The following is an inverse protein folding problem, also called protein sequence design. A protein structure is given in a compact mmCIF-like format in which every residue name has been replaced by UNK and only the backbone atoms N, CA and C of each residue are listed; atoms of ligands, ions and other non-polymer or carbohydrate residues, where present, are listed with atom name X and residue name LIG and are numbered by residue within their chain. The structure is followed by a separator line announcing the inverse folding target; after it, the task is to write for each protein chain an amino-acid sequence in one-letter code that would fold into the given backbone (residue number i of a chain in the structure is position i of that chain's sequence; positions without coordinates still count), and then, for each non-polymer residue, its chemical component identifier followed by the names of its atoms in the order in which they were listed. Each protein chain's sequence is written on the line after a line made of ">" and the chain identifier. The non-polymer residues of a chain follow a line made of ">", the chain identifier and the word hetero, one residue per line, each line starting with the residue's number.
data_IF_921561711706
#
_entry.id   IF_921561711706
#
_cell.length_a   1.000
_cell.length_b   1.000
_cell.length_c   1.000
_cell.angle_alpha   90.00
_cell.angle_beta   90.00
_cell.angle_gamma   90.00
#
_symmetry.space_group_name_H-M   'P 1'
#
loop_
_entity.id
_entity.type
_entity.pdbx_description
1 polymer ?
#
# COMPACT_ATOMS: atom_id res chain seq x y z
N UNK A 1 -35.80 21.38 -36.19
CA UNK A 1 -37.28 21.33 -35.71
C UNK A 1 -37.57 22.29 -36.62
N UNK A 2 -37.34 23.33 -36.95
CA UNK A 2 -38.49 23.90 -37.95
C UNK A 2 -38.17 23.36 -39.05
N UNK A 3 -36.67 23.22 -39.17
CA UNK A 3 -36.43 22.45 -40.78
C UNK A 3 -37.52 21.12 -41.05
N UNK A 4 -37.90 20.41 -39.87
CA UNK A 4 -37.90 18.88 -40.43
C UNK A 4 -39.55 19.41 -40.79
N UNK A 5 -40.26 20.40 -39.83
CA UNK A 5 -41.84 20.60 -40.15
C UNK A 5 -41.81 21.46 -41.54
N UNK A 6 -41.33 21.67 -42.04
CA UNK A 6 -41.25 23.19 -43.57
C UNK A 6 -40.78 21.69 -44.02
N UNK A 7 -40.18 20.20 -44.09
CA UNK A 7 -39.82 19.03 -44.94
C UNK A 7 -41.12 18.50 -45.14
N UNK A 8 -41.71 18.23 -43.89
CA UNK A 8 -43.38 17.40 -43.60
C UNK A 8 -44.43 18.13 -44.65
N UNK A 9 -44.60 19.35 -44.32
CA UNK A 9 -45.21 20.05 -45.45
C UNK A 9 -45.13 20.36 -46.28
N UNK A 10 -43.71 20.40 -47.47
CA UNK A 10 -43.51 20.00 -48.91
C UNK A 10 -43.91 18.16 -49.26
N UNK A 11 -43.94 17.41 -48.12
CA UNK A 11 -43.96 16.18 -48.59
C UNK A 11 -45.77 15.97 -48.62
N UNK A 12 -46.72 16.86 -47.60
CA UNK A 12 -47.73 16.81 -47.48
C UNK A 12 -48.60 17.27 -48.88
N UNK A 13 -48.00 18.24 -49.58
CA UNK A 13 -48.11 19.32 -50.44
C UNK A 13 -48.24 18.40 -51.69
N UNK A 14 -46.71 17.72 -52.08
CA UNK A 14 -46.59 17.07 -52.93
C UNK A 14 -47.23 15.18 -53.26
N UNK A 15 -47.75 14.85 -52.06
CA UNK A 15 -48.96 14.21 -51.96
C UNK A 15 -49.94 14.43 -52.62
N UNK A 16 -50.51 15.48 -52.07
CA UNK A 16 -52.20 15.89 -52.04
C UNK A 16 -52.01 15.98 -53.96
N UNK A 17 -50.75 16.39 -54.76
CA UNK A 17 -50.78 17.09 -55.76
C UNK A 17 -50.56 15.74 -56.87
N UNK A 18 -49.76 14.47 -56.28
CA UNK A 18 -49.92 12.84 -56.66
C UNK A 18 -51.64 12.79 -56.98
N UNK A 19 -52.05 12.44 -55.72
CA UNK A 19 -52.94 11.97 -55.58
C UNK A 19 -54.18 12.50 -56.71
N UNK A 20 -53.90 13.52 -56.47
CA UNK A 20 -54.97 14.49 -57.63
C UNK A 20 -54.03 14.43 -59.53
N UNK A 21 -53.86 13.84 -59.29
CA UNK A 21 -52.84 13.49 -60.77
C UNK A 21 -53.42 12.41 -61.11
N UNK A 22 -52.74 11.66 -59.89
CA UNK A 22 -53.56 9.98 -60.15
C UNK A 22 -55.39 10.06 -60.57
N UNK A 23 -55.78 10.57 -59.74
CA UNK A 23 -57.29 11.15 -59.64
C UNK A 23 -57.61 11.18 -61.32
N UNK A 24 -57.31 12.39 -61.57
CA UNK A 24 -57.22 12.28 -63.46
C UNK A 24 -56.73 11.44 -64.55
N UNK A 25 -55.98 11.17 -64.36
CA UNK A 25 -56.11 9.76 -64.72
C UNK A 25 -56.60 8.69 -64.76
N UNK A 26 -57.11 8.24 -63.50
CA UNK A 26 -57.99 7.34 -63.54
C UNK A 26 -59.39 7.71 -63.97
N UNK A 27 -59.98 9.02 -64.10
CA UNK A 27 -61.06 9.58 -64.51
C UNK A 27 -60.82 8.88 -66.22
N UNK A 28 -59.69 9.28 -66.48
CA UNK A 28 -59.49 8.99 -67.97
C UNK A 28 -59.67 8.18 -68.58
N UNK A 29 -58.82 7.11 -67.69
CA UNK A 29 -58.69 5.79 -67.95
C UNK A 29 -60.27 4.53 -68.22
N UNK A 30 -60.94 5.52 -66.76
CA UNK A 30 -62.28 4.74 -66.94
C UNK A 30 -63.75 4.99 -68.03
N UNK A 31 -63.36 6.46 -68.33
CA UNK A 31 -64.14 6.69 -69.67
C UNK A 31 -64.61 7.86 -69.10
N UNK A 32 -64.73 8.19 -67.76
CA UNK A 32 -65.62 9.42 -66.78
C UNK A 32 -65.43 10.72 -67.51
N UNK A 33 -63.86 10.71 -67.91
CA UNK A 33 -63.80 12.10 -68.40
C UNK A 33 -62.34 11.79 -69.50
N UNK A 34 -62.51 11.97 -70.82
CA UNK A 34 -61.63 12.47 -71.90
C UNK A 34 -60.86 13.30 -71.75
N UNK A 35 -59.27 13.01 -71.46
CA UNK A 35 -57.93 14.26 -71.66
C UNK A 35 -57.71 14.21 -72.80
N UNK A 36 -57.29 15.70 -73.57
CA UNK A 36 -56.37 15.41 -74.61
C UNK A 36 -55.64 14.94 -74.96
N UNK A 37 -54.91 14.44 -75.80
CA UNK A 37 -53.13 13.87 -75.82
C UNK A 37 -52.08 14.58 -75.40
N UNK A 38 -52.48 15.94 -75.21
CA UNK A 38 -51.54 16.56 -74.74
C UNK A 38 -51.61 17.23 -73.18
N UNK A 39 -52.74 17.05 -72.68
CA UNK A 39 -53.22 17.20 -70.91
C UNK A 39 -52.60 15.52 -70.74
N UNK A 40 -52.85 14.35 -71.35
CA UNK A 40 -52.16 13.08 -71.04
C UNK A 40 -50.71 12.95 -70.43
N UNK A 41 -50.07 13.81 -71.86
CA UNK A 41 -48.95 13.85 -71.07
C UNK A 41 -48.00 14.54 -70.43
N UNK A 42 -48.77 15.58 -70.16
CA UNK A 42 -48.50 16.45 -69.31
C UNK A 42 -48.77 16.30 -68.11
N UNK A 43 -50.05 15.46 -67.65
CA UNK A 43 -50.14 14.97 -66.30
C UNK A 43 -49.31 13.63 -66.02
N UNK A 44 -48.71 12.74 -67.21
CA UNK A 44 -47.98 11.98 -66.57
C UNK A 44 -47.05 12.30 -66.17
N UNK A 45 -46.26 13.47 -66.99
CA UNK A 45 -44.96 14.07 -66.88
C UNK A 45 -44.50 14.65 -65.43
N UNK A 46 -45.77 15.65 -65.16
CA UNK A 46 -46.08 16.12 -64.13
C UNK A 46 -46.07 15.23 -63.04
N UNK A 47 -46.83 14.09 -62.94
CA UNK A 47 -47.10 12.78 -61.73
C UNK A 47 -45.18 12.65 -61.55
N UNK A 48 -44.75 12.02 -62.85
CA UNK A 48 -43.12 11.51 -62.47
C UNK A 48 -42.30 12.60 -61.88
N UNK A 49 -42.64 13.92 -62.08
CA UNK A 49 -41.51 14.80 -61.86
C UNK A 49 -41.94 15.09 -60.52
N UNK A 50 -43.56 15.26 -59.55
CA UNK A 50 -43.54 15.01 -58.16
C UNK A 50 -43.37 13.58 -57.74
N UNK A 51 -43.93 12.41 -58.11
CA UNK A 51 -42.90 11.48 -57.53
C UNK A 51 -41.70 11.42 -57.13
N UNK A 52 -40.50 12.15 -57.93
CA UNK A 52 -39.55 12.10 -58.09
C UNK A 52 -38.69 13.09 -57.19
N UNK A 53 -39.83 13.93 -56.58
CA UNK A 53 -39.32 15.28 -56.03
C UNK A 53 -39.76 14.42 -54.52
N UNK A 54 -40.98 13.83 -54.34
CA UNK A 54 -41.46 13.02 -53.19
C UNK A 54 -40.11 12.22 -52.68
N UNK A 55 -39.57 11.43 -53.43
CA UNK A 55 -38.74 10.61 -53.23
C UNK A 55 -37.55 11.31 -52.93
N UNK A 56 -37.61 12.21 -53.24
CA UNK A 56 -36.01 13.47 -52.94
C UNK A 56 -36.72 14.29 -51.28
N UNK A 57 -37.55 14.22 -50.98
CA UNK A 57 -38.52 14.71 -49.69
C UNK A 57 -38.15 13.84 -48.30
N UNK A 58 -38.29 12.90 -48.98
CA UNK A 58 -38.32 11.22 -48.01
C UNK A 58 -37.17 10.94 -48.03
N UNK A 59 -36.28 11.45 -48.45
CA UNK A 59 -34.56 10.95 -48.27
C UNK A 59 -33.98 11.96 -47.02
N UNK A 60 -33.92 13.13 -47.83
CA UNK A 60 -33.58 14.50 -46.67
C UNK A 60 -34.31 14.06 -45.08
N UNK A 61 -35.57 14.22 -45.00
CA UNK A 61 -36.12 13.78 -43.89
C UNK A 61 -35.83 12.63 -43.47
N UNK A 62 -35.60 11.39 -43.57
CA UNK A 62 -35.03 10.36 -43.19
C UNK A 62 -33.04 10.64 -42.72
N UNK A 63 -32.26 11.51 -43.62
CA UNK A 63 -31.03 11.48 -42.90
C UNK A 63 -31.15 12.72 -41.61
N UNK A 64 -31.80 13.86 -41.79
CA UNK A 64 -31.97 14.38 -40.78
C UNK A 64 -32.73 13.55 -39.65
N UNK A 65 -33.16 13.15 -39.18
CA UNK A 65 -34.20 12.09 -38.59
C UNK A 65 -32.75 11.53 -37.99
N UNK A 66 -32.02 10.84 -38.75
CA UNK A 66 -30.83 9.91 -38.47
C UNK A 66 -29.58 10.87 -37.74
N UNK A 67 -29.27 11.90 -38.76
CA UNK A 67 -28.10 12.79 -37.91
C UNK A 67 -28.59 13.36 -36.32
N UNK A 68 -29.85 13.69 -36.01
CA UNK A 68 -30.10 14.16 -34.65
C UNK A 68 -30.42 12.94 -33.74
N UNK A 69 -30.65 11.76 -34.15
CA UNK A 69 -30.49 11.21 -32.71
C UNK A 69 -29.33 10.52 -32.29
N UNK A 70 -28.32 10.62 -33.52
CA UNK A 70 -26.89 9.91 -32.73
C UNK A 70 -26.20 11.17 -31.87
N UNK A 71 -26.64 12.45 -32.59
CA UNK A 71 -26.00 13.49 -32.30
C UNK A 71 -26.72 14.01 -29.86
N UNK A 72 -27.57 13.64 -30.04
CA UNK A 72 -28.36 13.50 -29.10
C UNK A 72 -28.05 12.31 -28.18
N UNK A 73 -27.53 10.88 -28.51
CA UNK A 73 -27.21 10.19 -27.59
C UNK A 73 -25.55 10.59 -27.28
N UNK A 74 -24.81 10.90 -28.18
CA UNK A 74 -23.28 11.30 -27.67
C UNK A 74 -23.44 12.52 -26.14
N UNK A 75 -24.09 13.29 -26.63
CA UNK A 75 -24.51 14.36 -26.10
C UNK A 75 -24.68 14.14 -24.41
N UNK A 76 -26.13 12.98 -24.49
CA UNK A 76 -26.17 12.37 -23.19
C UNK A 76 -25.23 11.60 -22.42
N UNK A 77 -24.32 11.06 -23.39
CA UNK A 77 -23.03 10.08 -23.10
C UNK A 77 -22.10 11.22 -21.96
N UNK A 78 -21.96 12.12 -22.74
CA UNK A 78 -21.24 12.94 -22.68
C UNK A 78 -21.42 14.06 -21.00
N UNK A 79 -22.58 14.22 -20.90
CA UNK A 79 -23.06 14.72 -19.87
C UNK A 79 -23.00 13.85 -18.86
N UNK A 80 -23.41 12.28 -18.84
CA UNK A 80 -23.33 11.15 -17.74
C UNK A 80 -21.70 11.21 -17.25
N UNK A 81 -20.62 11.04 -18.43
CA UNK A 81 -19.43 11.36 -18.43
C UNK A 81 -18.84 12.33 -17.32
N UNK A 82 -19.14 13.31 -17.79
CA UNK A 82 -18.89 14.93 -16.98
C UNK A 82 -19.64 14.92 -15.80
N UNK A 83 -20.69 14.59 -15.38
CA UNK A 83 -21.44 14.62 -13.86
C UNK A 83 -20.81 13.59 -13.34
N UNK A 84 -20.41 12.34 -13.04
CA UNK A 84 -19.49 10.95 -13.08
C UNK A 84 -18.05 11.74 -12.38
N UNK A 85 -17.28 12.73 -13.61
CA UNK A 85 -15.91 13.01 -13.32
C UNK A 85 -16.22 13.87 -12.26
N UNK A 86 -17.06 14.87 -12.04
CA UNK A 86 -17.45 16.16 -11.51
C UNK A 86 -17.65 15.69 -9.75
N UNK A 87 -18.62 14.32 -9.51
CA UNK A 87 -18.65 14.03 -8.58
C UNK A 87 -17.40 13.43 -7.96
N UNK A 88 -16.29 12.52 -8.27
CA UNK A 88 -14.80 12.58 -7.83
C UNK A 88 -14.16 13.62 -7.92
N UNK A 89 -13.89 14.58 -8.76
CA UNK A 89 -13.09 15.78 -8.59
C UNK A 89 -13.47 16.38 -7.07
N UNK A 90 -14.59 16.09 -6.47
CA UNK A 90 -15.36 16.85 -5.49
C UNK A 90 -15.24 15.99 -4.25
N UNK A 91 -14.66 14.68 -3.95
CA UNK A 91 -14.89 13.65 -3.45
C UNK A 91 -14.07 14.06 -2.41
N UNK A 92 -12.72 14.67 -1.93
CA UNK A 92 -12.28 15.41 -0.98
C UNK A 92 -13.13 15.88 -0.20
N UNK A 93 -13.34 17.36 -1.13
CA UNK A 93 -14.16 17.96 -0.12
C UNK A 93 -15.88 17.68 0.78
N UNK A 94 -16.39 16.73 0.05
CA UNK A 94 -17.58 15.95 0.40
C UNK A 94 -17.07 14.86 1.94
N UNK A 95 -15.95 14.50 2.05
CA UNK A 95 -15.85 13.82 2.54
C UNK A 95 -15.02 14.46 4.02
N UNK A 96 -14.83 15.82 4.00
CA UNK A 96 -14.01 16.70 4.15
C UNK A 96 -15.53 17.58 5.18
N UNK A 97 -16.90 17.66 4.46
CA UNK A 97 -18.13 18.21 4.86
C UNK A 97 -18.97 17.24 5.61
N UNK A 98 -18.81 15.94 5.49
CA UNK A 98 -19.74 15.19 6.69
C UNK A 98 -19.42 15.18 7.69
N UNK A 99 -20.21 15.27 8.69
CA UNK A 99 -21.36 15.75 9.81
C UNK A 99 -21.24 13.90 10.75
N UNK A 100 -21.20 13.35 10.13
CA UNK A 100 -21.67 11.77 10.85
C UNK A 100 -20.09 11.20 10.93
N UNK A 101 -19.21 11.40 10.51
CA UNK A 101 -17.58 10.39 11.19
C UNK A 101 -16.93 11.69 11.37
N UNK A 102 -16.14 10.39 12.56
CA UNK A 102 -15.26 11.04 13.10
C UNK A 102 -14.16 11.28 12.51
N UNK A 103 -13.17 12.61 13.05
CA UNK A 103 -12.43 13.15 12.40
C UNK A 103 -11.38 12.23 11.97
N UNK A 104 -11.12 11.24 12.84
CA UNK A 104 -9.98 9.85 12.77
C UNK A 104 -10.18 9.47 11.04
N UNK A 105 -11.77 9.11 11.50
CA UNK A 105 -11.97 8.36 10.27
C UNK A 105 -12.16 9.46 9.00
N UNK A 106 -12.01 10.22 8.61
CA UNK A 106 -11.82 11.06 8.11
C UNK A 106 -10.87 11.28 7.06
N UNK A 107 -9.64 11.50 7.86
CA UNK A 107 -8.42 11.18 7.63
C UNK A 107 -7.92 10.19 6.98
N UNK A 108 -8.59 8.94 7.76
CA UNK A 108 -7.96 7.79 7.08
C UNK A 108 -8.46 7.78 5.23
N UNK A 109 -9.96 8.19 5.36
CA UNK A 109 -10.65 8.33 4.08
C UNK A 109 -10.01 9.25 3.22
N UNK A 110 -9.49 10.27 3.61
CA UNK A 110 -8.68 11.05 2.94
C UNK A 110 -7.43 10.17 2.29
N UNK A 111 -6.83 9.77 3.21
CA UNK A 111 -5.10 8.89 2.87
C UNK A 111 -5.76 8.27 1.92
N UNK A 112 -6.51 7.14 1.87
CA UNK A 112 -7.06 6.21 0.90
C UNK A 112 -7.46 6.87 -0.14
N UNK A 113 -7.91 7.75 -0.19
CA UNK A 113 -8.43 8.66 -1.70
C UNK A 113 -6.92 9.05 -2.50
N UNK A 114 -5.95 9.23 -1.38
CA UNK A 114 -4.69 9.84 -1.90
C UNK A 114 -4.05 8.47 -2.52
N UNK A 115 -3.98 7.38 -2.00
CA UNK A 115 -3.23 6.12 -2.02
C UNK A 115 -3.73 5.23 -3.23
N UNK A 116 -4.85 5.57 -3.87
CA UNK A 116 -5.72 4.88 -4.83
C UNK A 116 -4.87 5.13 -6.10
N UNK A 117 -5.13 3.88 -6.93
CA UNK A 117 -4.73 4.08 -8.41
C UNK A 117 -5.52 5.35 -8.96
N UNK A 118 -5.35 5.95 -10.41
CA UNK A 118 -6.78 7.13 -10.69
C UNK A 118 -7.23 6.44 -11.70
N UNK A 119 -7.28 4.71 -12.04
CA UNK A 119 -8.31 4.37 -12.50
C UNK A 119 -9.71 3.70 -11.54
N UNK A 120 -9.45 3.71 -10.59
CA UNK A 120 -10.21 3.07 -9.42
C UNK A 120 -10.92 3.92 -8.83
N UNK A 121 -12.27 4.57 -9.05
CA UNK A 121 -13.44 5.09 -8.40
C UNK A 121 -14.30 4.24 -7.61
N UNK A 122 -13.90 4.65 -6.15
CA UNK A 122 -14.49 4.21 -4.80
C UNK A 122 -15.35 5.33 -4.57
N UNK A 123 -17.02 4.83 -4.11
CA UNK A 123 -18.06 5.52 -3.69
C UNK A 123 -17.87 5.98 -2.49
N UNK A 124 -18.36 7.09 -2.15
CA UNK A 124 -18.22 7.71 -0.67
C UNK A 124 -18.48 6.90 0.65
N UNK A 125 -19.56 6.12 0.20
CA UNK A 125 -19.59 5.44 1.52
C UNK A 125 -18.70 3.65 1.29
N UNK A 126 -17.79 3.44 0.28
CA UNK A 126 -17.20 2.16 0.09
C UNK A 126 -15.90 3.06 1.18
N UNK A 127 -15.88 4.40 0.79
CA UNK A 127 -14.36 4.96 1.11
C UNK A 127 -14.50 5.00 2.77
N UNK A 128 -15.97 5.18 3.25
CA UNK A 128 -16.04 5.46 4.61
C UNK A 128 -15.98 3.96 5.69
N UNK A 129 -16.46 2.85 4.64
CA UNK A 129 -16.69 1.92 5.09
C UNK A 129 -15.02 1.11 5.35
N UNK A 130 -14.29 1.12 4.08
CA UNK A 130 -12.59 0.81 4.08
C UNK A 130 -11.93 1.71 5.60
N UNK A 131 -12.39 2.92 5.32
CA UNK A 131 -11.40 3.59 6.33
C UNK A 131 -11.65 2.92 7.90
N UNK A 132 -13.30 2.98 8.54
CA UNK A 132 -13.65 2.43 9.13
C UNK A 132 -12.69 1.13 9.54
N UNK A 133 -13.14 -0.04 8.49
CA UNK A 133 -12.21 -1.47 8.94
C UNK A 133 -10.60 -1.21 9.03
N UNK A 134 -10.07 -0.28 8.29
CA UNK A 134 -8.76 0.12 8.16
C UNK A 134 -8.58 0.50 9.71
N UNK A 135 -9.64 1.55 10.26
CA UNK A 135 -9.31 1.94 11.53
C UNK A 135 -9.05 0.58 12.96
N UNK A 136 -10.37 -0.16 12.50
CA UNK A 136 -10.79 -1.23 13.68
C UNK A 136 -9.42 -2.11 13.61
N UNK A 137 -8.97 -2.28 12.30
CA UNK A 137 -7.83 -3.10 12.28
C UNK A 137 -6.45 -2.51 13.13
N UNK A 138 -6.50 -1.13 12.75
CA UNK A 138 -5.33 -0.73 13.41
C UNK A 138 -5.54 -0.66 15.18
N UNK A 139 -6.52 -0.54 15.75
CA UNK A 139 -6.47 -0.04 17.19
C UNK A 139 -6.31 -1.56 17.94
N UNK A 140 -7.05 -2.65 17.87
CA UNK A 140 -6.69 -3.56 18.76
C UNK A 140 -4.94 -4.13 18.39
N UNK A 141 -4.11 -4.27 17.63
CA UNK A 141 -3.14 -4.33 17.84
C UNK A 141 -2.05 -3.50 18.65
N UNK A 142 -2.68 -1.98 18.79
CA UNK A 142 -2.09 -1.24 19.37
C UNK A 142 -2.05 -1.16 21.42
N UNK A 143 -3.72 -2.10 21.68
CA UNK A 143 -3.86 -2.13 22.80
C UNK A 143 -3.67 -3.36 23.13
N UNK A 144 -3.36 -4.13 22.17
CA UNK A 144 -2.41 -5.67 22.90
C UNK A 144 -0.59 -5.49 23.06
N UNK A 145 -0.28 -4.35 22.20
CA UNK A 145 1.19 -4.06 22.50
C UNK A 145 1.48 -3.22 23.71
N UNK A 146 0.27 -2.27 24.33
CA UNK A 146 0.55 -1.73 25.46
C UNK A 146 -0.03 -2.61 26.58
N UNK A 147 -1.04 -3.51 26.35
CA UNK A 147 -1.23 -4.79 27.59
C UNK A 147 0.00 -5.43 27.87
N UNK A 148 0.99 -5.63 26.65
CA UNK A 148 2.06 -6.79 26.75
C UNK A 148 3.11 -5.60 27.18
N UNK A 149 3.22 -4.72 26.86
CA UNK A 149 4.21 -3.74 27.12
C UNK A 149 4.19 -3.30 28.67
N UNK A 150 3.17 -3.06 29.35
CA UNK A 150 2.52 -3.36 30.50
C UNK A 150 2.70 -4.28 31.69
N UNK A 151 2.96 -5.36 31.06
CA UNK A 151 3.00 -7.16 31.39
C UNK A 151 5.05 -6.75 31.78
N UNK A 152 5.10 -6.50 30.85
CA UNK A 152 6.99 -6.64 31.19
C UNK A 152 7.19 -5.97 32.00
N UNK A 153 6.85 -4.80 31.91
CA UNK A 153 7.26 -3.00 33.15
C UNK A 153 6.71 -3.64 34.41
N UNK A 154 5.44 -4.08 34.35
CA UNK A 154 5.43 -4.59 36.36
C UNK A 154 6.05 -5.83 36.34
N UNK A 155 6.26 -6.65 35.49
CA UNK A 155 7.10 -7.89 36.02
C UNK A 155 8.93 -7.52 36.05
N UNK A 156 9.04 -6.67 35.27
CA UNK A 156 10.10 -5.70 35.60
C UNK A 156 10.97 -5.24 36.94
N UNK A 157 9.56 -3.83 37.20
CA UNK A 157 9.66 -3.65 38.23
C UNK A 157 9.62 -4.25 39.32
N UNK A 158 8.84 -5.29 39.75
CA UNK A 158 8.73 -6.33 40.76
C UNK A 158 9.97 -7.18 40.82
N UNK A 159 10.69 -7.63 39.96
CA UNK A 159 12.11 -7.80 40.14
C UNK A 159 13.25 -7.05 40.58
N UNK A 160 13.42 -5.84 40.21
CA UNK A 160 13.77 -4.52 40.63
C UNK A 160 13.84 -4.09 42.42
N UNK A 161 12.57 -4.27 42.94
CA UNK A 161 12.16 -3.62 43.95
C UNK A 161 12.18 -4.70 45.40
N UNK A 162 12.72 -5.88 44.71
CA UNK A 162 13.54 -7.24 45.96
C UNK A 162 14.96 -6.84 46.20
N UNK A 163 15.67 -5.83 45.50
CA UNK A 163 17.11 -5.92 46.01
C UNK A 163 17.15 -3.87 46.05
N UNK A 164 16.39 -3.40 47.06
CA UNK A 164 16.39 -2.15 47.71
C UNK A 164 18.20 -1.57 48.13
N UNK A 165 19.02 -1.53 47.06
CA UNK A 165 20.13 -0.33 46.96
C UNK A 165 19.81 1.19 46.67
N UNK A 166 20.13 2.01 47.43
CA UNK A 166 19.74 3.34 47.66
C UNK A 166 20.25 4.12 46.07
N UNK A 167 20.96 3.64 45.76
CA UNK A 167 22.34 4.71 44.22
C UNK A 167 21.55 4.46 43.18
N UNK A 168 20.43 3.89 42.76
CA UNK A 168 20.30 3.94 41.31
C UNK A 168 19.13 5.01 40.49
N UNK A 169 19.18 6.26 41.27
CA UNK A 169 18.13 7.12 40.51
C UNK A 169 18.86 7.78 39.41
N UNK A 170 19.69 7.67 39.19
CA UNK A 170 20.63 7.76 37.80
C UNK A 170 20.16 6.98 36.71
N UNK A 171 19.57 5.59 37.18
CA UNK A 171 19.00 4.58 36.04
C UNK A 171 17.37 4.90 34.99
N UNK A 172 16.74 5.74 36.02
CA UNK A 172 15.46 5.53 35.69
C UNK A 172 15.05 5.34 34.08
N UNK A 173 16.38 6.25 33.66
CA UNK A 173 15.63 5.87 31.68
C UNK A 173 15.51 4.58 31.30
N UNK A 174 16.45 3.85 32.13
CA UNK A 174 16.77 2.30 31.80
C UNK A 174 15.40 1.97 31.87
N UNK A 175 14.30 2.33 33.26
CA UNK A 175 12.96 1.35 33.93
C UNK A 175 11.71 1.76 32.44
N UNK A 176 12.34 3.04 31.80
CA UNK A 176 11.34 2.70 30.66
C UNK A 176 12.07 1.96 29.32
N UNK A 177 13.74 1.98 29.09
CA UNK A 177 14.22 1.71 27.83
C UNK A 177 14.37 -0.07 27.91
N UNK A 178 14.78 -0.79 29.07
CA UNK A 178 14.71 -1.91 28.92
C UNK A 178 13.44 -2.67 28.88
N UNK A 179 12.37 -2.19 29.03
CA UNK A 179 11.06 -3.28 28.73
C UNK A 179 10.55 -2.39 27.11
N UNK A 180 11.04 -1.70 26.87
CA UNK A 180 10.88 -1.52 25.49
C UNK A 180 11.75 -2.40 24.51
N UNK A 181 12.92 -2.13 25.09
CA UNK A 181 13.79 -3.17 23.94
C UNK A 181 13.09 -4.63 23.91
N UNK A 182 12.75 -5.16 25.08
CA UNK A 182 12.82 -6.51 25.15
C UNK A 182 10.80 -6.40 24.19
N UNK A 183 10.39 -5.44 24.10
CA UNK A 183 9.29 -6.17 23.30
C UNK A 183 9.61 -5.05 22.65
N UNK A 184 10.33 -4.81 21.76
CA UNK A 184 10.48 -4.96 20.24
C UNK A 184 11.62 -6.03 20.09
N UNK A 185 12.41 -7.00 20.66
CA UNK A 185 12.75 -8.24 20.35
C UNK A 185 12.09 -9.04 20.44
N UNK A 186 10.54 -9.56 21.06
CA UNK A 186 9.74 -9.96 21.03
C UNK A 186 8.59 -9.85 19.49
N UNK A 187 8.58 -8.30 19.47
CA UNK A 187 7.95 -8.37 17.94
C UNK A 187 8.47 -8.95 17.05
N UNK A 188 10.20 -8.49 17.12
CA UNK A 188 10.45 -8.54 15.73
C UNK A 188 10.52 -10.22 15.95
N UNK A 189 11.00 -10.74 16.48
CA UNK A 189 11.00 -12.61 16.82
C UNK A 189 9.11 -12.99 16.22
N UNK A 190 8.71 -12.55 16.70
CA UNK A 190 7.04 -13.03 16.27
C UNK A 190 7.10 -13.04 14.74
N UNK A 191 7.54 -11.36 14.06
CA UNK A 191 7.16 -11.17 12.33
C UNK A 191 8.03 -11.95 12.06
N UNK A 192 9.42 -12.51 12.28
CA UNK A 192 10.36 -13.39 11.76
C UNK A 192 9.63 -14.39 11.69
N UNK A 193 9.04 -15.21 12.68
CA UNK A 193 8.09 -16.67 12.47
C UNK A 193 7.75 -16.59 12.09
N UNK A 194 6.47 -15.42 11.68
CA UNK A 194 4.98 -15.08 11.33
C UNK A 194 5.91 -15.40 9.20
N UNK A 195 6.75 -14.28 9.46
CA UNK A 195 7.25 -14.20 7.70
C UNK A 195 7.72 -15.30 7.32
N UNK A 196 8.06 -16.67 7.85
CA UNK A 196 8.82 -17.55 7.56
C UNK A 196 7.84 -18.72 7.30
N UNK A 197 6.40 -18.36 8.03
CA UNK A 197 5.04 -19.84 8.18
C UNK A 197 4.82 -19.24 6.74
N UNK A 198 4.34 -18.01 6.58
CA UNK A 198 3.54 -17.62 5.39
C UNK A 198 4.33 -17.88 4.21
N UNK A 199 5.67 -17.83 4.26
CA UNK A 199 6.28 -18.33 2.94
C UNK A 199 6.67 -20.09 2.94
N UNK A 200 6.83 -20.85 4.06
CA UNK A 200 6.42 -21.86 4.43
C UNK A 200 4.51 -22.14 3.71
N UNK A 201 3.96 -21.85 3.85
CA UNK A 201 2.20 -22.15 2.98
C UNK A 201 2.57 -21.54 1.48
N UNK A 202 2.92 -20.64 1.34
CA UNK A 202 3.00 -20.05 -0.17
C UNK A 202 3.56 -21.36 -0.64
N UNK A 203 4.93 -21.46 -0.38
CA UNK A 203 5.99 -22.70 -1.05
C UNK A 203 5.16 -24.31 -1.45
N UNK A 204 4.45 -24.29 -0.11
CA UNK A 204 3.37 -25.58 -0.18
C UNK A 204 2.62 -25.53 -1.25
N UNK A 205 1.40 -24.11 -1.46
CA UNK A 205 0.89 -24.44 -2.37
C UNK A 205 1.05 -24.25 -4.00
N UNK A 206 2.98 -23.47 -4.30
CA UNK A 206 3.41 -23.87 -5.41
C UNK A 206 3.83 -25.45 -5.35
N UNK A 207 3.73 -25.99 -4.75
CA UNK A 207 4.23 -27.27 -5.02
C UNK A 207 2.83 -28.36 -4.89
N UNK A 208 2.17 -28.22 -4.51
CA UNK A 208 0.27 -28.62 -5.16
C UNK A 208 -0.13 -28.20 -6.33
N UNK A 209 -0.20 -26.90 -6.86
CA UNK A 209 0.40 -26.30 -8.61
C UNK A 209 1.61 -27.07 -9.45
N UNK A 210 2.27 -27.89 -8.99
CA UNK A 210 3.48 -28.16 -9.61
C UNK A 210 4.50 -27.26 -10.07
N UNK A 211 4.46 -26.00 -9.49
CA UNK A 211 5.07 -25.35 -9.90
C UNK A 211 6.82 -25.49 -9.34
N UNK A 212 6.63 -25.87 -8.12
CA UNK A 212 8.24 -26.43 -7.40
C UNK A 212 8.33 -27.85 -7.35
N UNK A 213 9.35 -28.74 -7.33
CA UNK A 213 9.65 -30.09 -7.14
C UNK A 213 9.78 -30.33 -5.86
N UNK A 214 10.43 -29.37 -5.13
CA UNK A 214 10.57 -29.92 -3.54
C UNK A 214 10.98 -28.38 -2.55
N UNK A 215 10.35 -28.37 -1.56
CA UNK A 215 11.05 -27.21 -0.94
C UNK A 215 11.19 -27.49 0.47
N UNK A 216 12.35 -27.13 1.04
CA UNK A 216 12.49 -27.57 2.71
C UNK A 216 11.55 -26.74 3.25
N UNK A 217 11.20 -27.22 4.41
CA UNK A 217 10.49 -26.10 5.84
C UNK A 217 11.50 -25.07 6.63
N UNK A 218 11.52 -24.39 6.26
CA UNK A 218 12.51 -23.63 7.25
C UNK A 218 11.61 -23.83 8.58
N UNK A 219 12.26 -23.69 9.63
CA UNK A 219 11.80 -22.91 10.77
C UNK A 219 12.35 -22.00 11.32
N UNK A 220 12.41 -20.83 11.73
CA UNK A 220 12.93 -19.74 12.47
C UNK A 220 13.25 -20.88 14.18
N UNK A 221 14.82 -21.07 13.92
CA UNK A 221 15.94 -21.85 15.08
C UNK A 221 16.02 -20.57 15.65
N UNK A 222 16.55 -20.98 17.12
CA UNK A 222 16.71 -19.59 17.77
C UNK A 222 17.33 -18.98 18.31
N UNK A 223 17.15 -17.65 18.76
CA UNK A 223 18.37 -16.78 18.24
C UNK A 223 19.57 -17.18 18.50
N UNK A 224 20.92 -17.17 17.94
CA UNK A 224 22.18 -17.21 17.83
C UNK A 224 22.35 -16.48 19.44
N UNK A 225 23.07 -17.59 20.44
CA UNK A 225 23.64 -17.11 21.45
C UNK A 225 24.83 -16.05 21.81
N UNK A 226 24.84 -14.62 22.45
CA UNK A 226 25.30 -13.61 22.79
C UNK A 226 26.77 -13.97 23.57
N UNK A 227 27.10 -13.11 23.59
CA UNK A 227 28.67 -13.31 24.77
C UNK A 227 28.63 -12.16 25.55
N UNK A 228 28.53 -11.65 26.86
CA UNK A 228 28.75 -10.67 27.38
C UNK A 228 30.17 -10.05 27.12
N UNK A 229 31.27 -10.48 27.37
CA UNK A 229 32.59 -9.74 27.64
C UNK A 229 32.62 -9.18 25.76
N UNK A 230 31.95 -9.90 24.56
CA UNK A 230 31.91 -8.62 23.40
C UNK A 230 31.68 -7.46 23.42
N UNK A 231 30.49 -6.94 24.05
CA UNK A 231 30.08 -5.74 24.89
C UNK A 231 31.03 -5.21 25.61
N UNK A 232 31.64 -5.87 26.58
CA UNK A 232 32.39 -5.25 27.42
C UNK A 232 33.71 -4.76 27.33
N UNK A 233 33.94 -5.28 26.04
CA UNK A 233 35.24 -5.30 25.35
C UNK A 233 35.25 -4.70 23.91
N UNK A 234 33.86 -4.15 23.58
CA UNK A 234 33.71 -3.60 22.42
C UNK A 234 34.94 -2.57 21.57
N UNK A 235 35.35 -1.67 22.72
CA UNK A 235 36.14 -0.33 22.30
C UNK A 235 37.63 -0.95 22.16
N UNK A 236 38.34 -1.96 23.59
CA UNK A 236 39.09 -2.60 23.77
C UNK A 236 39.87 -3.39 22.93
N UNK A 237 39.12 -4.57 22.69
CA UNK A 237 39.53 -5.79 21.45
C UNK A 237 38.11 -5.51 20.29
N UNK A 238 39.31 -5.37 19.24
CA UNK A 238 39.00 -5.79 18.10
C UNK A 238 38.65 -6.81 17.80
N UNK A 239 39.09 -8.19 18.79
CA UNK A 239 38.02 -9.42 18.39
C UNK A 239 36.11 -8.90 19.27
N UNK A 240 36.67 -8.49 20.03
CA UNK A 240 34.95 -8.22 20.49
C UNK A 240 34.35 -7.75 19.48
N UNK A 241 34.84 -6.75 18.97
CA UNK A 241 33.67 -5.50 18.16
C UNK A 241 33.52 -6.75 16.98
N UNK A 242 34.64 -7.39 16.17
CA UNK A 242 34.52 -8.32 14.80
C UNK A 242 33.34 -9.15 15.33
N UNK A 243 33.80 -9.93 16.09
CA UNK A 243 32.57 -11.02 16.60
C UNK A 243 31.08 -10.61 17.19
N UNK A 244 30.82 -9.42 17.97
CA UNK A 244 29.67 -8.80 18.10
C UNK A 244 29.18 -8.32 16.48
N UNK A 245 29.93 -7.65 15.90
CA UNK A 245 29.59 -7.18 14.24
C UNK A 245 29.01 -8.88 13.30
N UNK A 246 30.22 -9.46 13.62
CA UNK A 246 29.43 -11.01 12.58
C UNK A 246 28.18 -11.46 13.47
N UNK A 247 27.91 -11.79 14.75
CA UNK A 247 26.56 -11.99 15.08
C UNK A 247 25.16 -10.96 15.01
N UNK A 248 26.02 -9.62 14.48
CA UNK A 248 24.76 -8.71 14.41
C UNK A 248 24.49 -9.64 12.93
N UNK A 249 25.14 -9.31 11.89
CA UNK A 249 25.31 -10.12 10.71
C UNK A 249 24.34 -11.58 11.00
N UNK A 250 24.89 -12.50 11.51
CA UNK A 250 24.01 -13.60 11.37
C UNK A 250 22.45 -13.69 11.41
N UNK A 251 22.10 -12.71 12.76
CA UNK A 251 20.62 -12.17 13.21
C UNK A 251 20.00 -11.44 11.58
N UNK A 252 20.85 -10.31 11.43
CA UNK A 252 19.99 -9.72 10.11
C UNK A 252 20.33 -10.72 9.30
N UNK A 253 20.66 -11.85 8.65
CA UNK A 253 20.59 -12.86 7.47
C UNK A 253 19.41 -13.76 7.88
N UNK A 254 18.39 -13.40 9.30
CA UNK A 254 17.55 -14.12 9.26
C UNK A 254 16.02 -13.38 9.11
N UNK A 255 16.87 -12.08 9.23
CA UNK A 255 15.62 -10.86 8.63
C UNK A 255 15.26 -11.07 7.16
N UNK A 256 14.15 -11.20 6.53
CA UNK A 256 13.22 -11.48 5.49
C UNK A 256 12.96 -10.38 4.66
N UNK A 257 12.55 -9.58 5.19
CA UNK A 257 12.58 -8.02 4.70
C UNK A 257 13.33 -6.71 5.53
N UNK A 258 13.04 -5.78 3.98
CA UNK A 258 13.85 -4.45 4.18
C UNK A 258 13.75 -3.96 5.88
N UNK A 259 12.45 -4.28 6.20
CA UNK A 259 11.58 -3.51 7.12
C UNK A 259 12.32 -3.98 8.61
N UNK A 260 12.45 -5.49 8.38
CA UNK A 260 12.83 -6.59 9.45
C UNK A 260 14.10 -5.91 9.87
N UNK A 261 15.20 -5.94 8.83
CA UNK A 261 16.26 -5.98 9.20
C UNK A 261 16.59 -4.33 9.52
N UNK A 262 15.72 -3.05 8.94
CA UNK A 262 15.94 -1.55 9.48
C UNK A 262 15.37 -1.90 11.00
N UNK A 263 14.44 -3.02 11.26
CA UNK A 263 14.10 -2.81 12.75
C UNK A 263 14.82 -3.50 13.57
N UNK A 264 16.21 -4.02 13.33
CA UNK A 264 16.71 -4.99 13.62
C UNK A 264 17.76 -4.55 14.03
N UNK A 265 18.55 -3.67 13.25
CA UNK A 265 19.37 -2.15 13.56
C UNK A 265 19.22 -1.14 14.23
N UNK A 266 18.05 -0.87 14.82
CA UNK A 266 17.65 -0.15 15.80
C UNK A 266 17.41 -0.92 16.85
N UNK A 267 17.11 -1.98 16.94
CA UNK A 267 16.68 -3.03 18.40
C UNK A 267 17.89 -3.08 18.88
N UNK A 268 19.19 -3.29 17.85
CA UNK A 268 19.96 -4.26 18.51
C UNK A 268 21.52 -2.60 18.78
N UNK A 269 21.33 -1.44 17.78
CA UNK A 269 21.85 -0.17 18.71
C UNK A 269 21.47 0.38 20.41
N UNK A 270 20.07 0.04 20.11
CA UNK A 270 19.34 0.23 21.69
C UNK A 270 20.33 -0.82 22.78
N UNK A 271 19.68 -2.10 22.18
CA UNK A 271 20.22 -3.03 22.82
C UNK A 271 21.96 -3.02 23.47
N UNK A 272 22.99 -2.81 22.72
CA UNK A 272 24.41 -2.56 23.01
C UNK A 272 24.29 -1.32 23.71
N UNK A 273 23.48 -0.13 23.82
CA UNK A 273 24.06 1.37 24.25
C UNK A 273 23.33 0.62 25.53
N UNK A 274 21.93 0.01 26.06
CA UNK A 274 21.74 -0.45 27.19
C UNK A 274 22.83 -1.05 28.00
N UNK A 275 22.99 -2.45 27.20
CA UNK A 275 24.48 -2.85 27.96
C UNK A 275 26.14 -2.39 28.42
N UNK A 276 25.75 -1.45 27.57
CA UNK A 276 27.04 -0.65 27.79
C UNK A 276 26.97 0.17 28.71
N UNK A 277 26.10 1.27 28.94
CA UNK A 277 25.43 1.88 30.13
C UNK A 277 25.37 1.48 31.51
N UNK A 278 24.98 -0.29 31.68
CA UNK A 278 24.76 -1.07 32.62
C UNK A 278 26.69 -1.62 32.81
N UNK A 279 27.18 -1.81 31.81
CA UNK A 279 28.46 -2.06 31.86
C UNK A 279 29.10 -1.16 32.54
N UNK A 280 29.60 -0.02 32.16
CA UNK A 280 30.06 1.10 32.64
C UNK A 280 29.32 1.72 34.44
N UNK A 281 28.53 1.24 34.68
CA UNK A 281 27.74 1.32 36.19
C UNK A 281 28.53 -0.05 36.96
N UNK A 282 29.13 -1.21 36.48
CA UNK A 282 29.55 -1.82 37.00
C UNK A 282 29.01 -2.71 37.77
N UNK A 283 29.65 -3.05 39.20
CA UNK A 283 28.48 -3.49 40.30
C UNK A 283 27.38 -3.62 40.26
N UNK A 284 26.83 -2.51 40.50
CA UNK A 284 26.14 -1.48 40.89
C UNK A 284 24.60 -2.07 39.57
N UNK A 285 25.26 -2.48 38.65
CA UNK A 285 24.39 -2.35 37.42
C UNK A 285 23.67 -4.21 37.24
N UNK A 286 24.67 -5.02 38.21
CA UNK A 286 24.45 -6.23 37.89
C UNK A 286 22.64 -6.94 38.29
N UNK A 287 22.08 -6.42 39.22
CA UNK A 287 21.02 -7.02 39.11
C UNK A 287 19.72 -5.87 38.22
N UNK A 288 20.02 -5.29 37.29
CA UNK A 288 19.86 -4.58 36.44
C UNK A 288 20.08 -5.49 35.02
N UNK A 289 21.34 -6.03 34.45
CA UNK A 289 21.46 -6.90 33.86
C UNK A 289 21.15 -8.19 34.18
N UNK A 290 20.84 -8.24 35.05
CA UNK A 290 20.49 -9.91 35.42
C UNK A 290 18.85 -10.13 35.33
N UNK A 291 18.29 -9.10 35.40
CA UNK A 291 16.58 -8.92 34.91
C UNK A 291 16.12 -8.52 33.55
N UNK A 292 17.48 -8.13 32.74
CA UNK A 292 17.09 -7.49 31.49
C UNK A 292 17.60 -8.89 30.65
N UNK A 293 18.40 -9.61 31.16
CA UNK A 293 18.37 -10.70 30.67
C UNK A 293 17.59 -12.07 30.95
N UNK A 294 17.48 -11.88 31.56
CA UNK A 294 15.93 -13.37 32.01
C UNK A 294 15.02 -12.79 31.46
N UNK A 295 14.47 -11.53 31.42
CA UNK A 295 13.12 -11.14 30.60
C UNK A 295 13.50 -10.82 29.08
N UNK A 296 14.53 -10.80 28.30
CA UNK A 296 14.77 -11.01 27.34
C UNK A 296 14.95 -12.44 27.16
N UNK A 297 15.32 -13.30 27.68
CA UNK A 297 15.43 -14.99 27.46
C UNK A 297 13.85 -15.38 27.59
N UNK A 298 13.34 -14.76 28.72
CA UNK A 298 11.56 -15.00 28.30
C UNK A 298 11.01 -14.84 27.60
N UNK A 299 11.12 -13.90 26.85
CA UNK A 299 10.02 -12.72 25.71
C UNK A 299 10.46 -13.55 24.37
N UNK A 300 11.78 -12.48 24.34
CA UNK A 300 12.23 -12.99 23.02
C UNK A 300 13.10 -14.32 22.88
N UNK A 301 13.62 -15.50 24.00
CA UNK A 301 14.19 -16.38 23.58
C UNK A 301 15.66 -15.74 23.46
N UNK A 302 16.18 -15.03 23.61
CA UNK A 302 17.79 -14.93 23.32
C UNK A 302 18.31 -14.89 24.64
N UNK A 303 19.18 -16.09 24.56
CA UNK A 303 19.94 -16.55 25.78
C UNK A 303 21.72 -15.39 25.91
N UNK A 304 22.07 -15.68 26.55
CA UNK A 304 23.94 -15.66 26.74
C UNK A 304 23.89 -17.08 26.81
N UNK A 305 25.34 -17.27 26.02
CA UNK A 305 26.47 -18.43 26.35
C UNK A 305 27.16 -18.09 27.31
N UNK A 306 26.79 -18.94 29.16
CA UNK A 306 27.27 -19.38 29.76
C UNK A 306 28.46 -20.38 30.23
N UNK A 307 28.47 -21.38 28.52
CA UNK A 307 29.17 -22.95 28.80
C UNK A 307 30.74 -22.30 28.17
N UNK A 308 31.68 -22.62 29.01
CA UNK A 308 32.82 -21.90 29.24
C UNK A 308 34.25 -22.14 28.57
N UNK A 309 33.68 -23.71 27.87
CA UNK A 309 34.63 -24.32 26.65
C UNK A 309 34.47 -23.65 25.61
N UNK A 310 32.74 -23.48 25.30
CA UNK A 310 32.24 -23.22 24.05
C UNK A 310 32.54 -21.55 23.99
N UNK A 311 32.59 -20.73 25.09
CA UNK A 311 33.61 -19.34 25.12
C UNK A 311 34.75 -19.75 24.52
N UNK A 312 36.10 -20.12 25.26
CA UNK A 312 37.06 -20.25 24.51
C UNK A 312 37.44 -20.69 23.65
N UNK A 313 36.63 -21.65 22.83
CA UNK A 313 36.71 -22.17 21.74
C UNK A 313 36.12 -20.92 20.47
N UNK A 314 34.82 -20.18 20.77
CA UNK A 314 34.39 -18.88 19.85
C UNK A 314 35.37 -18.09 20.13
N UNK A 315 36.06 -17.70 21.14
CA UNK A 315 37.17 -16.67 21.27
C UNK A 315 38.52 -17.65 20.32
N UNK A 316 38.89 -18.60 20.47
CA UNK A 316 40.01 -19.05 19.44
C UNK A 316 39.73 -19.02 17.90
N UNK A 317 37.96 -19.29 17.88
CA UNK A 317 37.93 -19.16 15.79
C UNK A 317 37.63 -17.69 15.74
N UNK A 318 37.35 -16.65 16.56
CA UNK A 318 37.57 -15.59 15.98
C UNK A 318 38.55 -14.85 15.94
N UNK A 319 39.70 -15.31 17.21
CA UNK A 319 41.09 -14.82 16.69
C UNK A 319 41.62 -15.52 15.32
N UNK A 320 41.63 -16.63 15.11
CA UNK A 320 42.01 -17.23 13.54
C UNK A 320 41.18 -16.63 12.33
N UNK A 321 39.81 -15.89 12.74
CA UNK A 321 39.09 -15.04 11.69
C UNK A 321 39.95 -13.65 11.64
N UNK A 322 40.10 -13.17 12.67
CA UNK A 322 41.18 -12.14 13.24
C UNK A 322 42.36 -11.89 12.23
N UNK A 323 43.27 -12.91 12.14
CA UNK A 323 44.06 -13.06 11.76
C UNK A 323 44.48 -12.99 10.48
N UNK A 324 43.31 -13.84 9.89
CA UNK A 324 43.17 -13.49 8.14
C UNK A 324 42.37 -12.23 7.63
N UNK A 325 41.71 -11.46 8.39
CA UNK A 325 41.37 -10.19 8.02
C UNK A 325 42.19 -9.11 7.24
N UNK A 326 42.12 -8.26 6.84
CA UNK A 326 43.45 -7.40 6.09
C UNK A 326 42.25 -5.72 6.96
N UNK A 327 42.91 -5.18 7.90
CA UNK A 327 42.37 -4.36 8.92
C UNK A 327 42.54 -2.86 7.94
N UNK A 328 43.78 -3.15 7.03
CA UNK A 328 44.34 -1.64 6.12
C UNK A 328 43.39 -1.29 4.88
N UNK A 329 42.33 -2.15 4.42
CA UNK A 329 40.96 -1.88 3.76
C UNK A 329 40.20 -1.09 4.11
N UNK A 330 40.30 0.23 3.71
CA UNK A 330 39.51 0.82 4.13
C UNK A 330 38.50 0.88 3.36
N UNK A 331 36.73 0.54 3.88
CA UNK A 331 35.66 0.47 3.07
C UNK A 331 35.54 1.72 2.36
N UNK A 332 34.73 0.94 1.31
CA UNK A 332 34.36 2.09 -0.06
C UNK A 332 33.80 3.83 0.74
N UNK A 333 33.28 3.53 1.90
CA UNK A 333 32.43 4.49 2.55
C UNK A 333 32.88 5.27 4.18
N UNK A 334 34.28 4.79 3.88
CA UNK A 334 35.32 5.23 5.37
C UNK A 334 36.47 6.92 4.27
N UNK A 335 35.59 7.74 4.78
CA UNK A 335 35.65 8.71 4.26
C UNK A 335 36.53 9.40 5.31
N UNK A 336 38.19 9.57 5.68
CA UNK A 336 38.59 10.46 6.84
C UNK A 336 37.98 11.88 6.89
N UNK A 337 38.30 12.35 5.55
CA UNK A 337 37.84 14.10 5.73
C UNK A 337 36.22 13.55 5.39
N UNK A 338 35.30 14.53 6.97
CA UNK A 338 34.35 14.52 6.58
C UNK A 338 33.72 15.57 6.51
N UNK A 339 32.83 16.56 5.65
CA UNK A 339 32.01 17.55 5.58
C UNK A 339 32.52 18.45 6.66
N UNK A 340 32.62 18.10 8.04
CA UNK A 340 32.00 19.09 9.28
C UNK A 340 33.78 19.35 9.66
N UNK A 341 34.74 18.14 9.05
CA UNK A 341 36.44 18.51 9.26
C UNK A 341 36.49 19.38 7.92
N UNK A 342 36.28 19.53 6.69
CA UNK A 342 36.20 20.42 5.95
C UNK A 342 35.82 21.93 6.17
N UNK A 343 34.79 21.75 7.27
CA UNK A 343 34.03 23.14 8.07
C UNK A 343 34.87 23.76 8.42
N UNK A 344 35.59 23.05 9.61
CA UNK A 344 36.37 23.31 10.47
C UNK A 344 37.58 23.88 10.49
N UNK A 345 38.38 23.26 9.25
CA UNK A 345 39.36 23.81 8.65
C UNK A 345 38.99 25.47 7.77
N UNK A 346 38.04 25.39 7.32
CA UNK A 346 37.48 26.64 7.01
C UNK A 346 37.19 27.37 7.61
N UNK A 347 37.51 27.31 9.21
CA UNK A 347 36.93 28.52 10.01
C UNK A 347 38.39 28.67 10.48
#
# INVERSE_FOLDING_TARGET
>A
MESIIAIEELINQTQKQIDLQNLQLQRHYSGEGKLSSLILASTENTLEVATNQLNKYNKILKRLLGEDGEKLNEEYRLRIASKRKRYFDTQDSRIKANKEHSSDIKLAAIRILGELPQEIELDDEDLFEIAVKSAHLTLPELNELSKLLDTIRVEFNSQLEKNKEEDIKQIATLDYLIPIVILHFKILRDNISQSIHDKNLHNQELLKEGKIENFEKKKFSTWPKYQDWWVRELWVSHQAYFSLFKWKEIINKQCQTTEQKKAWSIIYDRWITIKKLLNDKGTLAFHYHYVFDKLIEKYAKLEEEMDEEKMNNIEKIYLKLSEKEDFEKNSNFHNIITPYYKYKKSK
#
